data_IF_373907857267
#
_entry.id   IF_373907857267
#
_cell.length_a   1.000
_cell.length_b   1.000
_cell.length_c   1.000
_cell.angle_alpha   90.00
_cell.angle_beta   90.00
_cell.angle_gamma   90.00
#
_symmetry.space_group_name_H-M   'P 1'
#
loop_
_entity.id
_entity.type
_entity.pdbx_description
1 polymer ?
#
# COMPACT_ATOMS: atom_id res chain seq x y z
N UNK A 1 -10.27 -0.48 -28.47
CA UNK A 1 -9.23 0.66 -27.32
C UNK A 1 -8.63 -0.21 -26.27
N UNK A 2 -7.39 -0.30 -26.28
CA UNK A 2 -6.45 -1.22 -25.01
C UNK A 2 -6.89 0.01 -23.98
N UNK A 3 -6.95 -0.35 -22.50
CA UNK A 3 -6.97 0.63 -21.33
C UNK A 3 -5.26 0.99 -21.16
N UNK A 4 -5.00 1.85 -20.93
CA UNK A 4 -3.37 2.29 -20.48
C UNK A 4 -3.94 2.92 -18.81
N UNK A 5 -3.77 1.92 -18.03
CA UNK A 5 -3.87 2.06 -16.95
C UNK A 5 -3.05 1.25 -15.74
N UNK A 6 -2.09 2.13 -15.10
CA UNK A 6 -1.39 2.16 -13.83
C UNK A 6 -1.65 1.68 -12.97
N UNK A 7 -1.34 1.08 -11.71
CA UNK A 7 -1.70 1.35 -10.55
C UNK A 7 -0.47 1.16 -9.18
N UNK A 8 -0.63 1.97 -8.21
CA UNK A 8 0.51 2.38 -6.85
C UNK A 8 -0.57 1.07 -5.93
N UNK A 9 0.27 0.43 -5.58
CA UNK A 9 0.44 -0.70 -4.11
C UNK A 9 1.29 -0.30 -3.30
N UNK A 10 0.02 -0.60 -2.01
CA UNK A 10 0.63 -0.46 -0.55
C UNK A 10 0.46 -1.78 -0.20
N UNK A 11 1.66 -2.48 0.52
CA UNK A 11 1.32 -3.62 1.25
C UNK A 11 2.10 -3.39 2.66
N UNK A 12 1.21 -4.85 3.70
CA UNK A 12 1.71 -4.35 4.72
C UNK A 12 1.41 -6.10 5.49
N UNK A 13 1.97 -6.38 6.29
CA UNK A 13 1.69 -7.65 6.92
C UNK A 13 0.90 -7.34 8.57
N UNK A 14 0.28 -8.19 9.29
CA UNK A 14 -0.21 -8.47 10.41
C UNK A 14 1.45 -8.50 11.27
N UNK A 15 1.43 -8.03 12.10
CA UNK A 15 2.82 -7.58 13.38
C UNK A 15 2.76 -8.46 14.39
N UNK A 16 1.69 -9.53 14.76
CA UNK A 16 1.91 -9.75 16.27
C UNK A 16 0.35 -9.47 16.98
N UNK A 17 0.59 -10.37 17.92
CA UNK A 17 -1.15 -10.51 18.60
C UNK A 17 -1.80 -9.17 18.93
N UNK A 18 -1.47 -8.50 19.30
CA UNK A 18 -1.90 -7.05 19.48
C UNK A 18 -2.03 -6.27 18.36
N UNK A 19 -1.67 -6.14 17.06
CA UNK A 19 -2.09 -5.81 16.25
C UNK A 19 -3.47 -5.80 15.59
N UNK A 20 -3.99 -4.24 15.38
CA UNK A 20 -5.28 -4.49 15.00
C UNK A 20 -5.66 -4.15 13.45
N UNK A 21 -6.88 -4.64 12.75
CA UNK A 21 -7.11 -4.35 11.68
C UNK A 21 -6.95 -3.17 11.16
N UNK A 22 -7.52 -1.85 11.98
CA UNK A 22 -7.55 -1.07 11.78
C UNK A 22 -6.06 -0.18 11.50
N UNK A 23 -5.55 -0.57 12.30
CA UNK A 23 -3.72 -0.51 12.29
C UNK A 23 -3.05 -0.93 11.07
N UNK A 24 -3.35 -2.11 11.02
CA UNK A 24 -2.69 -2.62 9.68
C UNK A 24 -3.23 -2.29 8.28
N UNK A 25 -4.60 -2.09 8.24
CA UNK A 25 -4.77 -0.84 6.93
C UNK A 25 -4.68 0.42 7.16
N UNK A 26 -4.58 0.71 8.15
CA UNK A 26 -3.71 2.36 7.78
C UNK A 26 -1.83 2.20 7.25
N UNK A 27 -1.29 1.00 8.01
CA UNK A 27 -0.06 0.80 6.99
C UNK A 27 -0.06 0.52 5.67
N UNK A 28 -0.60 -0.53 5.23
CA UNK A 28 -1.20 -0.95 3.76
C UNK A 28 -1.24 0.68 3.06
N UNK A 29 -2.17 2.08 3.61
CA UNK A 29 -2.53 2.80 3.28
C UNK A 29 -1.26 3.81 3.13
N UNK A 30 -0.35 4.02 4.00
CA UNK A 30 0.73 5.16 4.18
C UNK A 30 1.76 4.65 2.85
N UNK A 31 2.03 3.14 2.93
CA UNK A 31 2.66 2.37 2.21
C UNK A 31 2.30 2.77 0.17
N UNK A 32 0.88 2.56 0.75
CA UNK A 32 0.11 3.11 -1.07
C UNK A 32 0.13 4.23 -1.36
N UNK A 33 -0.02 5.59 -0.42
CA UNK A 33 0.27 6.55 -0.85
C UNK A 33 2.20 7.28 -0.46
N UNK A 34 2.70 6.27 -0.30
CA UNK A 34 4.70 6.41 -0.73
C UNK A 34 4.60 6.31 -2.09
N UNK A 35 3.49 5.12 -2.18
CA UNK A 35 4.23 4.67 -3.90
C UNK A 35 3.55 5.36 -4.28
N UNK A 36 2.34 6.25 -4.38
CA UNK A 36 1.95 7.13 -5.54
C UNK A 36 2.90 8.61 -5.15
N UNK A 37 3.80 8.82 -3.87
CA UNK A 37 4.38 9.97 -3.93
C UNK A 37 5.63 10.00 -4.78
N UNK A 38 6.42 8.54 -4.55
CA UNK A 38 7.55 8.24 -5.38
C UNK A 38 7.48 8.01 -7.09
N UNK A 39 6.30 8.06 -7.56
CA UNK A 39 5.88 8.03 -9.00
C UNK A 39 5.04 7.73 -9.01
N UNK A 40 4.64 6.79 -8.74
CA UNK A 40 2.72 6.01 -9.38
C UNK A 40 3.60 4.43 -9.54
N UNK A 41 3.25 3.65 -10.17
CA UNK A 41 3.25 2.09 -11.05
C UNK A 41 4.54 1.41 -10.07
N UNK A 42 4.10 1.80 -8.82
CA UNK A 42 5.27 0.58 -8.00
C UNK A 42 4.42 0.16 -6.78
N UNK A 43 5.05 -0.72 -6.18
CA UNK A 43 4.43 -1.65 -4.76
C UNK A 43 5.50 -0.77 -3.64
N UNK A 44 4.63 -0.43 -2.61
CA UNK A 44 6.08 -0.36 -1.35
C UNK A 44 5.28 -1.11 -0.39
N UNK A 45 6.25 -1.31 1.05
CA UNK A 45 6.00 -2.26 1.70
C UNK A 45 6.15 -1.20 3.64
N UNK A 46 5.11 -1.43 3.87
CA UNK A 46 5.08 -0.95 5.50
C UNK A 46 4.90 -2.22 6.41
#
# INVERSE_FOLDING_TARGET
HALDCQASIGLTHWRGPEDTLDAMLGRADAALYQAKAQGRNQTCIA
#
